data_IF_702665712178
#
_entry.id   IF_702665712178
#
_cell.length_a   1.000
_cell.length_b   1.000
_cell.length_c   1.000
_cell.angle_alpha   90.00
_cell.angle_beta   90.00
_cell.angle_gamma   90.00
#
_symmetry.space_group_name_H-M   'P 1'
#
loop_
_entity.id
_entity.type
_entity.pdbx_description
1 polymer ?
#
# COMPACT_ATOMS: atom_id res chain seq x y z
N UNK A 1 -9.76 -4.67 1.08
CA UNK A 1 -10.68 -6.08 0.86
C UNK A 1 -11.75 -5.50 0.18
N UNK A 2 -11.89 -6.42 -0.81
CA UNK A 2 -13.36 -6.37 -1.61
C UNK A 2 -14.58 -6.24 -0.43
N UNK A 3 -15.98 -5.76 -0.59
CA UNK A 3 -16.78 -5.03 0.01
C UNK A 3 -17.93 -6.61 -0.41
N UNK A 4 -19.00 -7.07 0.46
CA UNK A 4 -19.52 -8.13 0.45
C UNK A 4 -20.77 -7.61 -0.97
N UNK A 5 -21.20 -6.39 -1.04
CA UNK A 5 -22.09 -5.54 -1.94
C UNK A 5 -21.43 -5.75 -3.15
N UNK A 6 -19.98 -5.59 -3.50
CA UNK A 6 -19.17 -5.80 -4.81
C UNK A 6 -19.27 -7.35 -5.85
N UNK A 7 -18.70 -8.30 -4.29
CA UNK A 7 -19.11 -9.69 -4.75
C UNK A 7 -20.38 -10.25 -4.83
N UNK A 8 -21.47 -9.85 -4.24
CA UNK A 8 -22.90 -10.07 -4.62
C UNK A 8 -23.72 -9.44 -6.21
N UNK A 9 -23.19 -8.42 -6.75
CA UNK A 9 -23.60 -7.33 -7.67
C UNK A 9 -23.51 -8.35 -8.71
N UNK A 10 -21.97 -8.70 -8.99
CA UNK A 10 -21.36 -9.74 -10.06
C UNK A 10 -20.71 -10.63 -10.01
N UNK A 11 -20.76 -11.83 -9.36
CA UNK A 11 -20.14 -12.60 -8.53
C UNK A 11 -19.12 -13.45 -9.98
N UNK A 12 -19.46 -13.57 -11.48
CA UNK A 12 -19.28 -13.83 -12.44
C UNK A 12 -18.15 -12.81 -12.85
N UNK A 13 -18.08 -11.52 -13.14
CA UNK A 13 -17.22 -10.68 -13.16
C UNK A 13 -15.99 -10.25 -12.34
N UNK A 14 -15.96 -10.56 -11.07
CA UNK A 14 -14.94 -11.05 -10.13
C UNK A 14 -14.44 -11.63 -10.53
N UNK A 15 -14.53 -13.17 -10.35
CA UNK A 15 -14.01 -14.11 -10.86
C UNK A 15 -13.29 -14.22 -12.07
N UNK A 16 -13.84 -13.67 -12.88
CA UNK A 16 -13.19 -13.53 -14.38
C UNK A 16 -11.88 -12.30 -14.43
N UNK A 17 -12.28 -11.19 -13.82
CA UNK A 17 -11.00 -10.34 -13.53
C UNK A 17 -10.01 -10.24 -12.45
N UNK A 18 -10.22 -11.52 -11.37
CA UNK A 18 -9.02 -11.98 -10.62
C UNK A 18 -8.53 -12.88 -11.07
N UNK A 19 -8.68 -13.83 -12.51
CA UNK A 19 -8.27 -14.71 -13.06
C UNK A 19 -6.97 -14.24 -13.94
N UNK A 20 -6.97 -12.24 -14.02
CA UNK A 20 -6.09 -12.20 -14.47
C UNK A 20 -5.18 -11.39 -13.79
N UNK A 21 -5.46 -11.61 -12.11
CA UNK A 21 -3.72 -11.84 -11.52
C UNK A 21 -3.65 -12.81 -11.21
N UNK A 22 -4.16 -14.37 -11.89
CA UNK A 22 -3.83 -15.47 -11.46
C UNK A 22 -4.00 -15.95 -10.54
N UNK A 23 -5.57 -15.22 -10.35
CA UNK A 23 -6.30 -16.17 -8.62
C UNK A 23 -7.49 -16.29 -9.34
N UNK A 24 -7.37 -18.02 -8.62
CA UNK A 24 -8.75 -18.49 -9.02
C UNK A 24 -9.81 -18.45 -8.01
N UNK A 25 -10.74 -17.47 -8.15
CA UNK A 25 -11.27 -16.82 -7.38
C UNK A 25 -13.11 -17.68 -7.18
N UNK A 26 -12.91 -18.48 -8.33
CA UNK A 26 -14.37 -19.28 -8.07
C UNK A 26 -14.80 -19.86 -6.39
N UNK A 27 -13.56 -20.60 -5.97
CA UNK A 27 -13.99 -21.35 -4.30
C UNK A 27 -14.30 -20.18 -3.75
N UNK A 28 -13.10 -19.08 -3.29
CA UNK A 28 -13.05 -18.06 -2.44
C UNK A 28 -14.22 -17.30 -2.56
N UNK A 29 -14.91 -17.46 -3.80
CA UNK A 29 -16.12 -15.86 -3.70
C UNK A 29 -17.62 -16.95 -3.63
N UNK A 30 -17.17 -18.19 -3.93
CA UNK A 30 -18.73 -19.36 -3.39
C UNK A 30 -18.79 -19.21 -1.72
N UNK A 31 -17.64 -19.58 -1.64
CA UNK A 31 -16.96 -19.60 -0.24
C UNK A 31 -17.84 -18.62 1.12
N UNK A 32 -17.39 -16.39 -0.14
CA UNK A 32 -18.06 -15.90 0.73
C UNK A 32 -19.38 -15.88 0.75
N UNK A 33 -19.60 -16.02 -0.74
CA UNK A 33 -21.57 -15.92 -0.53
C UNK A 33 -22.17 -17.34 0.29
N UNK A 34 -21.50 -18.14 0.39
CA UNK A 34 -22.44 -19.14 1.56
C UNK A 34 -22.22 -18.86 3.07
N UNK A 35 -21.18 -17.83 3.41
CA UNK A 35 -21.06 -17.53 4.78
C UNK A 35 -22.48 -16.06 4.88
N UNK A 36 -22.34 -15.61 3.62
CA UNK A 36 -23.26 -14.44 4.09
C UNK A 36 -24.75 -14.77 4.04
N UNK A 37 -24.91 -15.77 3.25
CA UNK A 37 -26.07 -16.49 3.70
C UNK A 37 -26.44 -17.14 4.95
N UNK A 38 -25.49 -17.77 5.84
CA UNK A 38 -25.40 -18.22 6.96
C UNK A 38 -25.70 -17.12 7.97
N UNK A 39 -24.94 -15.75 7.55
CA UNK A 39 -24.88 -14.68 8.50
C UNK A 39 -26.34 -13.69 8.55
N UNK A 40 -26.67 -13.89 7.40
CA UNK A 40 -28.28 -13.09 7.13
C UNK A 40 -29.12 -14.00 7.74
N UNK A 41 -28.92 -15.63 7.88
CA UNK A 41 -30.07 -16.74 8.44
C UNK A 41 -29.87 -16.27 9.81
N UNK A 42 -28.45 -16.05 10.12
CA UNK A 42 -28.21 -15.88 12.15
C UNK A 42 -28.49 -14.99 12.58
N UNK A 43 -28.57 -13.32 11.59
CA UNK A 43 -28.59 -12.37 11.91
C UNK A 43 -30.34 -12.67 12.66
N UNK A 44 -31.10 -13.08 11.82
CA UNK A 44 -32.53 -12.96 11.40
C UNK A 44 -32.70 -14.01 12.56
N UNK A 45 -32.73 -15.28 12.80
CA UNK A 45 -32.53 -16.13 13.97
C UNK A 45 -32.56 -15.24 15.35
N UNK A 46 -31.49 -14.69 15.30
CA UNK A 46 -30.81 -13.57 17.17
C UNK A 46 -31.70 -12.69 17.02
N UNK A 47 -32.34 -12.14 15.83
CA UNK A 47 -32.97 -10.61 15.94
C UNK A 47 -34.61 -11.06 16.48
N UNK A 48 -34.85 -12.46 15.61
CA UNK A 48 -36.45 -13.05 16.35
C UNK A 48 -36.30 -12.81 17.67
N UNK A 49 -35.35 -13.98 18.16
CA UNK A 49 -35.15 -14.52 19.56
C UNK A 49 -35.37 -13.23 20.66
N UNK A 50 -34.77 -11.88 20.18
CA UNK A 50 -34.37 -11.04 21.17
C UNK A 50 -35.47 -10.10 21.27
N UNK A 51 -36.78 -10.53 19.57
CA UNK A 51 -37.98 -9.78 19.70
C UNK A 51 -38.55 -10.68 20.46
N UNK A 52 -38.98 -11.34 20.69
CA UNK A 52 -39.50 -12.62 21.59
C UNK A 52 -39.06 -12.71 23.04
N UNK A 53 -37.79 -12.35 23.03
CA UNK A 53 -37.55 -12.33 24.84
C UNK A 53 -38.10 -11.00 25.16
N UNK A 54 -37.99 -9.82 24.62
CA UNK A 54 -38.93 -8.55 25.01
C UNK A 54 -40.41 -8.84 25.19
N UNK A 55 -40.96 -9.68 24.39
CA UNK A 55 -41.91 -9.49 24.65
C UNK A 55 -42.48 -10.81 25.90
N UNK A 56 -41.86 -11.61 25.83
CA UNK A 56 -42.28 -12.59 27.10
C UNK A 56 -41.86 -11.88 28.12
N UNK A 57 -40.85 -10.53 28.41
CA UNK A 57 -40.49 -10.04 29.44
C UNK A 57 -41.64 -8.94 29.92
N UNK A 58 -42.59 -8.73 28.59
CA UNK A 58 -43.65 -7.89 29.23
C UNK A 58 -44.88 -8.42 29.44
N UNK A 59 -45.08 -9.70 29.45
CA UNK A 59 -45.79 -10.64 29.26
C UNK A 59 -45.25 -11.00 31.28
N UNK A 60 -44.40 -11.33 31.56
CA UNK A 60 -44.34 -11.52 32.60
C UNK A 60 -44.55 -10.24 33.47
N UNK A 61 -44.56 -9.58 33.09
CA UNK A 61 -44.42 -8.06 33.85
C UNK A 61 -46.20 -7.88 34.13
N UNK A 62 -46.58 -8.13 33.15
CA UNK A 62 -48.09 -7.98 32.98
C UNK A 62 -48.97 -9.20 34.37
N UNK A 63 -48.34 -10.47 34.22
CA UNK A 63 -49.07 -11.42 34.86
C UNK A 63 -48.60 -11.37 36.25
N UNK A 64 -46.97 -10.72 36.52
CA UNK A 64 -46.94 -9.93 37.85
C UNK A 64 -48.21 -9.55 38.61
N UNK A 65 -48.28 -8.47 37.41
CA UNK A 65 -49.05 -7.25 38.66
C UNK A 65 -50.42 -7.75 38.24
N UNK A 66 -51.03 -8.71 37.68
CA UNK A 66 -52.12 -8.94 37.87
C UNK A 66 -52.47 -10.05 38.79
N UNK A 67 -51.12 -11.11 39.51
CA UNK A 67 -51.49 -12.19 40.96
C UNK A 67 -50.94 -13.30 39.96
N UNK A 68 -51.24 -13.21 39.08
CA UNK A 68 -50.94 -14.69 38.28
C UNK A 68 -49.42 -15.14 38.06
N UNK A 69 -49.35 -15.30 39.68
CA UNK A 69 -47.66 -16.41 39.61
C UNK A 69 -47.88 -17.33 38.58
N UNK A 70 -48.45 -18.41 38.58
CA UNK A 70 -47.92 -20.09 37.80
C UNK A 70 -47.54 -19.18 36.52
N UNK A 71 -48.33 -18.20 36.05
CA UNK A 71 -47.97 -17.74 34.34
C UNK A 71 -46.87 -17.34 34.10
N UNK A 72 -46.41 -16.32 35.43
CA UNK A 72 -45.24 -15.67 35.00
C UNK A 72 -43.79 -16.66 35.38
N UNK A 73 -43.98 -17.47 36.43
CA UNK A 73 -42.58 -18.82 36.75
C UNK A 73 -42.90 -20.05 35.32
N UNK A 74 -43.76 -20.29 34.76
CA UNK A 74 -43.65 -21.29 33.46
C UNK A 74 -43.37 -19.96 31.95
N UNK A 75 -43.45 -18.91 31.65
CA UNK A 75 -43.05 -17.67 31.08
C UNK A 75 -41.35 -17.30 31.70
N UNK A 76 -40.88 -17.70 32.65
CA UNK A 76 -39.44 -17.60 32.96
C UNK A 76 -38.64 -18.52 32.71
N UNK A 77 -39.19 -19.69 32.58
CA UNK A 77 -38.55 -21.01 32.23
C UNK A 77 -38.87 -20.94 30.92
N UNK A 78 -39.53 -20.47 29.94
CA UNK A 78 -39.28 -20.30 28.75
C UNK A 78 -38.02 -19.04 28.20
N UNK A 79 -38.31 -18.03 29.09
CA UNK A 79 -37.23 -17.10 28.82
C UNK A 79 -35.72 -17.48 28.74
N UNK A 80 -35.33 -18.41 29.79
CA UNK A 80 -34.29 -18.89 30.41
C UNK A 80 -33.88 -19.64 29.15
N UNK A 81 -34.55 -20.55 28.63
CA UNK A 81 -33.96 -21.45 27.32
C UNK A 81 -33.76 -20.36 25.85
N UNK A 82 -34.94 -19.01 25.71
CA UNK A 82 -34.87 -19.12 24.91
C UNK A 82 -33.35 -17.90 24.91
N UNK A 83 -32.91 -17.60 26.00
CA UNK A 83 -31.68 -16.98 26.09
C UNK A 83 -30.72 -17.53 25.54
N UNK A 84 -30.47 -18.98 26.22
CA UNK A 84 -29.36 -19.84 25.78
C UNK A 84 -29.40 -20.09 24.36
N UNK A 85 -30.57 -19.97 23.85
CA UNK A 85 -30.82 -20.16 21.74
C UNK A 85 -30.41 -18.80 21.70
N UNK A 86 -30.34 -17.76 21.82
CA UNK A 86 -30.24 -16.18 21.79
C UNK A 86 -28.45 -16.44 21.89
N UNK A 87 -28.08 -16.57 22.36
CA UNK A 87 -26.65 -16.57 22.72
C UNK A 87 -25.85 -17.66 22.34
N UNK A 88 -26.30 -19.06 22.09
CA UNK A 88 -25.98 -19.64 20.71
C UNK A 88 -25.54 -19.22 19.53
N UNK A 89 -26.95 -18.45 19.20
CA UNK A 89 -26.65 -17.79 18.10
C UNK A 89 -25.97 -16.76 17.71
N UNK A 90 -25.72 -15.31 18.64
CA UNK A 90 -25.23 -14.81 18.76
C UNK A 90 -23.77 -14.95 18.50
N UNK A 91 -23.33 -16.26 19.24
CA UNK A 91 -21.83 -16.54 18.95
C UNK A 91 -21.20 -17.19 17.61
N UNK A 92 -22.41 -17.92 17.16
CA UNK A 92 -22.08 -18.78 15.84
C UNK A 92 -22.41 -17.27 14.55
N UNK A 93 -23.17 -16.34 14.88
CA UNK A 93 -23.08 -15.02 13.95
C UNK A 93 -21.85 -14.30 14.15
N UNK A 94 -21.40 -14.24 15.03
CA UNK A 94 -19.45 -13.93 15.38
C UNK A 94 -18.37 -14.48 14.59
N UNK A 95 -18.67 -15.83 15.09
CA UNK A 95 -17.60 -16.99 14.15
C UNK A 95 -17.87 -16.46 12.77
N UNK A 96 -19.04 -16.61 12.01
CA UNK A 96 -19.09 -16.40 10.98
C UNK A 96 -18.94 -14.96 10.07
N UNK A 97 -18.87 -14.14 11.24
CA UNK A 97 -18.48 -13.18 10.68
C UNK A 97 -17.32 -13.23 10.61
N UNK A 98 -16.06 -13.28 11.73
CA UNK A 98 -14.84 -13.90 11.44
C UNK A 98 -14.32 -15.03 10.35
N UNK A 99 -14.80 -15.52 9.87
CA UNK A 99 -14.89 -16.38 9.05
C UNK A 99 -14.68 -15.46 7.54
N UNK A 100 -16.04 -15.21 7.30
CA UNK A 100 -15.99 -13.89 5.89
C UNK A 100 -14.70 -13.01 6.10
N UNK A 101 -14.61 -12.46 6.96
CA UNK A 101 -13.18 -11.80 7.22
C UNK A 101 -12.12 -11.96 6.21
N UNK A 102 -11.74 -13.60 7.48
CA UNK A 102 -10.41 -13.90 7.15
C UNK A 102 -10.28 -14.76 5.20
N UNK A 103 -11.90 -14.97 4.82
CA UNK A 103 -12.00 -15.21 3.80
C UNK A 103 -11.34 -14.49 2.81
N UNK A 104 -12.29 -12.57 3.09
CA UNK A 104 -11.96 -11.89 2.32
C UNK A 104 -10.58 -10.86 1.64
N UNK A 105 -9.85 -11.57 3.36
CA UNK A 105 -8.31 -10.87 3.63
C UNK A 105 -7.14 -11.97 2.36
N UNK A 106 -8.05 -13.34 1.84
CA UNK A 106 -6.93 -14.00 1.13
C UNK A 106 -7.29 -13.49 -0.30
N UNK A 107 -8.85 -12.57 -0.71
CA UNK A 107 -9.38 -12.68 -1.83
C UNK A 107 -8.24 -11.26 -2.31
N UNK A 108 -7.38 -11.29 -4.02
CA UNK A 108 -6.26 -10.12 -4.05
C UNK A 108 -8.07 -8.68 -4.52
N UNK A 109 -7.50 -7.30 -4.53
CA UNK A 109 -8.02 -6.53 -5.66
C UNK A 109 -8.64 -6.75 -6.77
N UNK A 110 -9.53 -6.38 -7.48
CA UNK A 110 -10.07 -6.57 -8.91
C UNK A 110 -9.32 -5.63 -9.74
N UNK A 111 -8.50 -6.40 -10.35
CA UNK A 111 -7.67 -5.16 -11.43
C UNK A 111 -8.59 -4.79 -12.54
N UNK A 112 -8.17 -3.52 -12.70
CA UNK A 112 -9.03 -2.56 -13.18
C UNK A 112 -9.23 -3.25 -14.97
N UNK A 113 -10.16 -2.54 -15.58
CA UNK A 113 -10.54 -2.87 -17.10
C UNK A 113 -9.04 -2.84 -17.85
N UNK A 114 -7.91 -2.05 -18.20
CA UNK A 114 -7.03 -1.66 -18.99
C UNK A 114 -5.39 -2.23 -18.23
N UNK A 115 -6.30 -2.95 -17.25
CA UNK A 115 -4.84 -4.12 -16.84
C UNK A 115 -4.55 -5.36 -17.93
N UNK A 116 -3.37 -5.08 -18.18
CA UNK A 116 -2.94 -6.33 -19.28
C UNK A 116 -2.85 -8.00 -18.53
N UNK A 117 -3.42 -8.83 -19.50
CA UNK A 117 -3.00 -9.77 -19.06
C UNK A 117 -1.59 -10.23 -19.05
N UNK A 118 -1.08 -11.48 -17.99
CA UNK A 118 0.45 -11.49 -18.05
C UNK A 118 0.68 -12.14 -16.63
N UNK A 119 1.30 -13.19 -16.34
CA UNK A 119 2.33 -13.65 -15.35
C UNK A 119 3.61 -13.30 -14.66
N UNK A 120 4.21 -12.43 -15.33
CA UNK A 120 5.46 -12.06 -15.19
C UNK A 120 5.75 -10.43 -15.56
N UNK A 121 6.76 -10.34 -14.89
CA UNK A 121 7.47 -8.57 -15.48
C UNK A 121 7.84 -8.44 -16.97
N UNK A 122 8.07 -9.95 -17.66
CA UNK A 122 8.20 -10.21 -18.99
C UNK A 122 6.66 -9.11 -19.74
N UNK A 123 5.88 -9.69 -19.07
CA UNK A 123 4.40 -9.40 -19.80
C UNK A 123 4.04 -7.61 -19.41
N UNK A 124 4.56 -6.93 -19.20
CA UNK A 124 4.42 -5.67 -18.38
C UNK A 124 4.44 -4.78 -20.02
N UNK A 125 3.57 -3.59 -19.79
CA UNK A 125 3.56 -2.75 -21.35
C UNK A 125 3.93 -1.45 -21.36
N UNK A 126 5.01 -1.19 -22.35
CA UNK A 126 5.62 0.18 -21.97
C UNK A 126 4.69 0.94 -22.89
N UNK A 127 4.53 1.99 -21.65
CA UNK A 127 3.57 3.25 -22.17
C UNK A 127 4.23 4.08 -22.82
N UNK A 128 4.96 4.41 -21.99
CA UNK A 128 5.71 6.13 -22.57
C UNK A 128 7.25 5.68 -22.11
N UNK A 129 8.12 6.36 -22.80
CA UNK A 129 9.59 6.72 -22.68
C UNK A 129 9.97 8.02 -22.76
N UNK A 130 11.20 8.24 -22.42
CA UNK A 130 11.75 9.53 -22.15
C UNK A 130 13.62 9.47 -22.04
N UNK A 131 13.57 11.34 -21.83
CA UNK A 131 15.10 11.33 -21.46
C UNK A 131 16.04 10.58 -22.57
N UNK A 132 17.43 10.88 -22.63
CA UNK A 132 18.74 10.86 -23.91
C UNK A 132 19.21 9.43 -22.92
N UNK A 133 19.51 8.60 -23.84
CA UNK A 133 20.62 7.42 -23.45
C UNK A 133 21.71 7.94 -23.05
N UNK A 134 22.58 7.50 -22.04
CA UNK A 134 23.95 8.51 -22.15
C UNK A 134 24.95 7.73 -22.82
N UNK A 135 25.69 8.55 -23.44
CA UNK A 135 26.91 7.78 -23.92
C UNK A 135 28.46 7.52 -23.09
N UNK A 136 28.30 6.81 -22.66
CA UNK A 136 29.63 6.31 -21.66
C UNK A 136 30.45 5.38 -22.47
N UNK A 137 31.92 6.23 -22.33
CA UNK A 137 33.02 5.12 -22.40
C UNK A 137 33.05 3.87 -21.84
N UNK A 138 33.78 2.92 -22.39
CA UNK A 138 33.71 1.26 -22.21
C UNK A 138 34.40 1.05 -20.91
N UNK A 139 34.97 1.52 -20.48
CA UNK A 139 35.47 1.71 -18.84
C UNK A 139 34.21 2.34 -18.07
N UNK A 140 33.17 2.45 -18.45
CA UNK A 140 32.14 3.53 -17.46
C UNK A 140 32.14 2.58 -15.92
N UNK A 141 31.97 3.12 -15.33
CA UNK A 141 32.35 2.28 -13.78
C UNK A 141 30.75 1.92 -13.50
N UNK A 142 30.47 1.12 -12.78
CA UNK A 142 29.34 1.03 -12.13
C UNK A 142 28.96 1.23 -10.64
N UNK A 143 27.91 1.98 -10.17
CA UNK A 143 27.88 2.66 -8.80
C UNK A 143 28.54 1.97 -7.82
N UNK A 144 28.71 1.08 -7.53
CA UNK A 144 29.65 0.59 -6.41
C UNK A 144 30.76 0.84 -6.30
N UNK A 145 31.08 0.66 -7.62
CA UNK A 145 32.74 1.18 -7.72
C UNK A 145 33.21 3.02 -8.01
N UNK A 146 32.34 3.36 -8.41
CA UNK A 146 32.19 5.14 -8.05
C UNK A 146 32.12 5.75 -7.22
N UNK A 147 31.16 4.76 -5.96
CA UNK A 147 30.76 5.12 -4.51
C UNK A 147 32.35 5.15 -4.02
N UNK A 148 33.23 3.44 -4.49
CA UNK A 148 34.44 3.72 -3.18
C UNK A 148 35.10 4.58 -3.67
N UNK A 149 35.55 4.76 -5.01
CA UNK A 149 36.10 5.88 -5.90
C UNK A 149 36.38 7.08 -5.31
N UNK A 150 35.01 7.57 -5.02
CA UNK A 150 34.97 8.54 -4.66
C UNK A 150 34.69 9.39 -2.92
N UNK A 151 34.65 7.93 -2.23
CA UNK A 151 34.12 7.38 -1.03
C UNK A 151 32.88 8.16 -0.67
N UNK A 152 31.79 7.91 -1.44
CA UNK A 152 30.47 8.12 -1.40
C UNK A 152 29.61 7.30 -0.33
N UNK A 153 29.48 5.88 -0.67
CA UNK A 153 29.17 5.36 0.34
C UNK A 153 30.11 3.79 0.67
N UNK A 154 29.82 3.75 1.72
CA UNK A 154 30.66 2.72 2.26
C UNK A 154 29.63 1.27 2.77
N UNK A 155 29.53 0.24 1.98
CA UNK A 155 28.64 -0.95 2.12
C UNK A 155 29.49 -2.09 3.11
N UNK A 156 31.21 -2.13 3.48
CA UNK A 156 31.65 -3.10 4.28
C UNK A 156 31.41 -2.22 6.45
N UNK A 157 31.23 -1.08 5.99
CA UNK A 157 30.52 -0.43 7.72
C UNK A 157 29.37 -0.92 7.97
N UNK A 158 28.27 -0.57 6.43
CA UNK A 158 27.18 -1.10 7.18
C UNK A 158 26.73 -1.92 7.17
N UNK A 159 27.59 -3.19 6.57
CA UNK A 159 28.08 -5.03 7.14
C UNK A 159 28.52 -5.03 8.53
N UNK A 160 29.30 -4.30 9.01
CA UNK A 160 30.38 -4.29 10.18
C UNK A 160 28.93 -3.90 11.22
N UNK A 161 28.28 -2.31 10.75
CA UNK A 161 27.16 -2.35 12.13
C UNK A 161 26.15 -3.03 12.27
N UNK A 162 25.30 -3.75 10.98
CA UNK A 162 23.94 -4.02 10.90
C UNK A 162 23.65 -5.41 10.62
N UNK A 163 24.37 -5.18 8.73
CA UNK A 163 24.76 -6.87 8.15
C UNK A 163 24.48 -6.37 6.84
N UNK A 164 24.44 -7.05 5.56
CA UNK A 164 24.31 -6.50 4.28
C UNK A 164 23.39 -6.15 3.85
N UNK A 165 23.28 -5.40 2.80
CA UNK A 165 21.55 -4.22 2.85
C UNK A 165 21.38 -2.93 3.44
N UNK A 166 22.60 -2.77 4.17
CA UNK A 166 22.37 -1.47 4.92
C UNK A 166 23.65 -1.06 4.84
N UNK A 167 23.64 0.23 3.85
CA UNK A 167 24.57 1.10 3.31
C UNK A 167 25.20 2.19 4.15
N UNK A 168 26.23 2.62 4.57
CA UNK A 168 26.77 4.36 4.96
C UNK A 168 27.05 4.97 3.90
N UNK A 169 26.30 6.20 3.84
CA UNK A 169 26.70 7.74 3.03
C UNK A 169 27.74 8.17 3.73
N UNK A 170 28.56 8.68 3.06
CA UNK A 170 30.00 9.83 3.66
C UNK A 170 29.85 10.59 2.96
N UNK A 171 29.98 11.86 3.52
CA UNK A 171 30.48 13.02 3.00
C UNK A 171 29.34 13.46 1.70
N UNK A 172 29.87 13.70 0.30
CA UNK A 172 29.54 14.15 -0.83
C UNK A 172 28.59 13.22 -1.10
N UNK A 173 28.25 11.99 -0.97
CA UNK A 173 27.43 10.98 -0.95
C UNK A 173 26.05 11.32 0.05
N UNK A 174 26.36 11.53 1.28
CA UNK A 174 24.99 11.78 2.33
C UNK A 174 24.43 13.44 2.12
N UNK A 175 25.60 13.96 1.62
CA UNK A 175 24.65 15.25 1.02
C UNK A 175 24.21 15.16 -0.07
N UNK A 176 24.63 14.43 -0.76
CA UNK A 176 23.62 14.13 -2.22
C UNK A 176 22.07 13.20 -1.91
N UNK A 177 22.12 12.45 -1.56
CA UNK A 177 21.12 11.92 -0.57
C UNK A 177 20.06 12.86 -0.10
N UNK A 178 20.95 13.78 1.10
CA UNK A 178 19.31 15.07 1.63
C UNK A 178 19.52 15.52 0.78
N UNK A 179 20.14 16.08 -0.61
CA UNK A 179 19.56 16.48 -1.51
C UNK A 179 18.24 16.35 -2.28
N UNK A 180 18.62 14.64 -2.44
CA UNK A 180 17.39 14.63 -3.28
C UNK A 180 15.68 14.42 -2.59
N UNK A 181 16.46 14.24 -0.96
CA UNK A 181 15.23 14.11 -0.02
C UNK A 181 14.61 15.56 -0.03
N UNK A 182 15.30 16.57 -0.16
CA UNK A 182 14.64 17.41 0.17
C UNK A 182 14.26 18.36 -1.04
N UNK A 183 14.48 18.18 -2.27
CA UNK A 183 14.18 18.25 -3.94
C UNK A 183 12.85 17.73 -4.14
N UNK A 184 12.63 16.01 -3.97
CA UNK A 184 11.53 15.53 -3.78
C UNK A 184 10.42 16.23 -3.19
N UNK A 185 10.86 16.30 -1.90
CA UNK A 185 9.92 17.02 -0.76
C UNK A 185 9.36 18.68 -1.30
N UNK A 186 10.16 18.82 -1.52
CA UNK A 186 9.67 20.97 -2.51
C UNK A 186 8.93 20.49 -4.05
N UNK A 187 9.73 19.66 -4.79
CA UNK A 187 8.44 19.45 -5.73
C UNK A 187 7.00 18.86 -5.41
N UNK A 188 6.75 17.89 -4.52
CA UNK A 188 5.61 17.69 -4.13
C UNK A 188 4.87 18.67 -3.17
N UNK A 189 5.20 19.97 -2.81
CA UNK A 189 4.92 21.02 -2.19
C UNK A 189 4.24 21.51 -3.25
N UNK A 190 4.96 21.78 -4.19
CA UNK A 190 4.68 22.80 -5.50
C UNK A 190 3.65 22.63 -5.96
N UNK A 191 3.41 20.74 -6.65
CA UNK A 191 2.47 20.09 -6.88
C UNK A 191 1.39 20.11 -5.59
N UNK A 192 1.23 21.06 -4.98
CA UNK A 192 -0.21 20.77 -3.75
C UNK A 192 -0.02 19.68 -2.94
N UNK A 193 1.06 18.79 -2.41
CA UNK A 193 1.23 17.84 -1.62
C UNK A 193 1.42 18.58 -0.05
N UNK A 194 0.39 18.07 0.84
CA UNK A 194 1.21 18.78 2.33
C UNK A 194 1.78 17.62 2.78
N UNK A 195 3.33 17.99 3.34
CA UNK A 195 4.13 17.28 4.01
C UNK A 195 3.84 16.65 5.41
N UNK A 196 4.18 15.36 5.42
CA UNK A 196 4.08 14.64 6.63
C UNK A 196 5.47 13.78 7.12
N UNK A 197 5.79 14.56 8.51
CA UNK A 197 6.20 13.51 9.02
C UNK A 197 5.90 12.29 9.79
N UNK A 198 5.60 11.32 9.43
CA UNK A 198 5.30 10.20 10.42
C UNK A 198 6.12 9.30 11.37
N UNK A 199 5.66 8.68 12.17
CA UNK A 199 7.08 7.77 12.93
C UNK A 199 6.91 6.69 11.94
N UNK A 200 8.14 6.00 12.26
CA UNK A 200 8.77 4.66 11.65
C UNK A 200 7.88 3.56 11.88
N UNK A 201 7.76 3.56 12.84
CA UNK A 201 6.94 2.45 13.47
C UNK A 201 5.33 2.03 13.56
N UNK A 202 4.78 1.26 13.31
CA UNK A 202 4.12 1.40 12.87
C UNK A 202 3.12 0.08 14.50
N UNK A 203 1.95 0.25 14.64
CA UNK A 203 1.19 -0.97 15.18
C UNK A 203 0.00 -1.72 14.19
N UNK A 204 0.08 -3.40 14.51
CA UNK A 204 -0.70 -4.13 13.59
C UNK A 204 -1.96 -3.88 12.74
N UNK A 205 -2.67 -2.77 13.29
CA UNK A 205 -4.18 -2.31 12.62
C UNK A 205 -3.53 -1.21 11.58
N UNK A 206 -2.40 -0.94 11.38
CA UNK A 206 -1.74 -0.05 10.53
C UNK A 206 -1.53 -0.72 9.57
N UNK A 207 -0.52 -1.80 9.54
CA UNK A 207 0.03 -2.71 8.71
C UNK A 207 -1.35 -3.36 8.11
N UNK A 208 -2.37 -3.90 8.91
CA UNK A 208 -3.28 -4.22 8.21
C UNK A 208 -3.89 -3.37 7.00
N UNK A 209 -4.34 -1.86 7.88
CA UNK A 209 -5.02 -1.30 7.05
C UNK A 209 -4.66 -0.91 5.68
N UNK A 210 -3.28 -1.02 5.08
CA UNK A 210 -3.13 -1.02 3.93
C UNK A 210 -2.57 -1.80 2.77
N UNK A 211 -2.71 -3.29 4.25
CA UNK A 211 -2.59 -4.75 3.54
C UNK A 211 -1.23 -5.63 3.30
N UNK A 212 -0.19 -4.35 4.18
CA UNK A 212 0.98 -5.18 4.60
C UNK A 212 1.07 -6.56 5.82
N UNK A 213 -0.33 -6.22 5.80
CA UNK A 213 -0.74 -7.55 7.08
C UNK A 213 -1.84 -7.86 6.69
N UNK A 214 -2.04 -9.52 6.89
CA UNK A 214 -0.92 -10.48 7.40
C UNK A 214 0.35 -10.83 6.03
N UNK A 215 1.40 -10.42 6.68
CA UNK A 215 2.48 -10.60 6.03
C UNK A 215 2.82 -12.13 5.44
N UNK A 216 2.68 -12.53 4.28
CA UNK A 216 2.33 -13.52 3.69
C UNK A 216 4.05 -13.85 2.97
N UNK A 217 4.60 -12.85 2.92
CA UNK A 217 5.91 -12.95 2.35
C UNK A 217 7.36 -12.41 3.08
N UNK A 218 6.84 -12.25 4.29
CA UNK A 218 7.73 -12.11 5.79
C UNK A 218 8.45 -10.74 5.43
N UNK A 219 8.15 -9.93 5.08
CA UNK A 219 8.57 -8.88 4.57
C UNK A 219 8.96 -7.58 5.33
N UNK A 220 8.06 -7.90 6.28
CA UNK A 220 7.93 -6.77 7.88
C UNK A 220 8.88 -6.99 8.43
N UNK A 221 10.02 -6.20 9.40
CA UNK A 221 10.54 -6.30 10.51
C UNK A 221 9.76 -6.20 11.72
N UNK A 222 9.79 -7.08 12.61
CA UNK A 222 8.40 -6.70 14.22
C UNK A 222 9.90 -6.60 14.98
N UNK A 223 9.03 -5.55 15.71
CA UNK A 223 9.94 -5.20 17.15
C UNK A 223 9.34 -5.99 17.74
N UNK A 224 9.26 -7.10 18.80
CA UNK A 224 8.81 -8.34 18.81
C UNK A 224 8.32 -7.74 20.17
N UNK A 225 8.57 -7.40 21.14
CA UNK A 225 8.35 -6.78 22.42
C UNK A 225 7.64 -5.86 22.55
N UNK A 226 7.76 -4.77 21.82
CA UNK A 226 6.08 -3.57 21.70
C UNK A 226 5.17 -4.04 20.77
N UNK A 227 4.80 -5.42 20.03
CA UNK A 227 4.19 -5.47 18.95
C UNK A 227 4.51 -4.61 17.97
N UNK A 228 5.00 -4.08 17.50
CA UNK A 228 5.09 -3.02 16.52
C UNK A 228 5.83 -3.22 15.32
N UNK A 229 5.89 -3.08 14.12
CA UNK A 229 6.43 -3.06 12.83
C UNK A 229 7.43 -1.72 12.60
N UNK A 230 7.96 -1.92 12.16
CA UNK A 230 9.17 -1.11 11.07
C UNK A 230 8.64 -1.07 9.42
N UNK A 231 8.29 0.19 9.37
CA UNK A 231 7.17 0.55 7.82
C UNK A 231 8.59 0.05 6.67
N UNK A 232 7.37 -0.46 6.09
CA UNK A 232 8.13 -0.74 4.54
C UNK A 232 7.87 0.57 3.55
N UNK A 233 7.54 1.58 3.90
CA UNK A 233 6.81 2.85 3.26
C UNK A 233 6.14 3.69 3.38
N UNK A 234 6.28 4.84 3.76
CA UNK A 234 5.53 5.85 4.37
C UNK A 234 4.21 5.70 3.87
N UNK A 235 3.87 5.04 2.92
CA UNK A 235 2.21 4.83 2.40
C UNK A 235 1.43 4.25 3.81
N UNK A 236 2.12 3.34 4.75
CA UNK A 236 1.69 2.81 5.77
C UNK A 236 0.88 3.54 6.90
N UNK A 237 2.04 4.57 7.43
CA UNK A 237 1.69 5.12 8.21
C UNK A 237 0.59 6.85 7.69
N UNK A 238 1.07 7.47 6.48
CA UNK A 238 0.29 8.40 6.28
C UNK A 238 -0.94 7.87 5.38
N UNK A 239 -1.23 6.79 5.31
CA UNK A 239 -2.63 6.19 4.78
C UNK A 239 -3.33 6.18 6.02
N UNK A 240 -3.07 5.72 7.27
CA UNK A 240 -3.70 5.22 8.29
C UNK A 240 -4.07 6.47 9.08
N UNK A 241 -3.47 8.30 8.58
CA UNK A 241 -4.18 9.09 9.42
C UNK A 241 -5.39 9.00 9.00
N UNK A 242 -6.24 8.28 7.95
CA UNK A 242 -7.13 9.00 7.53
C UNK A 242 -8.07 7.16 8.31
N UNK A 243 -7.80 5.98 8.98
CA UNK A 243 -8.48 5.10 9.29
C UNK A 243 -9.27 5.83 10.64
N UNK A 244 -10.48 4.59 10.20
CA UNK A 244 -11.98 4.70 11.25
C UNK A 244 -12.43 6.17 10.93
N UNK A 245 -12.53 6.94 9.94
CA UNK A 245 -12.65 8.30 9.63
C UNK A 245 -13.86 8.90 8.53
N UNK A 246 -14.44 9.61 9.06
CA UNK A 246 -15.55 10.27 8.02
C UNK A 246 -15.37 11.33 7.29
N UNK A 247 -14.80 11.70 6.40
CA UNK A 247 -14.06 12.64 5.66
C UNK A 247 -15.17 13.38 4.91
N UNK A 248 -15.53 15.09 5.49
CA UNK A 248 -16.32 15.53 4.89
C UNK A 248 -15.74 15.79 3.41
N UNK A 249 -17.45 15.45 2.10
CA UNK A 249 -16.68 15.40 0.87
C UNK A 249 -16.17 16.66 0.17
N UNK A 250 -16.21 18.29 1.02
CA UNK A 250 -15.42 19.05 0.32
C UNK A 250 -14.15 19.16 0.80
N UNK A 251 -13.27 18.41 1.53
CA UNK A 251 -12.29 18.07 2.26
C UNK A 251 -11.43 17.39 1.18
N UNK A 252 -11.69 16.59 0.19
CA UNK A 252 -11.76 15.55 -0.70
C UNK A 252 -11.02 16.83 -2.35
N UNK A 253 -10.20 16.41 -2.82
CA UNK A 253 -8.39 15.45 -2.76
C UNK A 253 -8.38 15.86 -1.33
N UNK A 254 -7.28 14.72 -0.78
CA UNK A 254 -6.27 14.70 -0.13
C UNK A 254 -4.84 14.54 -0.34
N UNK A 255 -4.46 15.66 -0.32
CA UNK A 255 -2.67 14.80 -0.88
C UNK A 255 -1.55 15.03 0.11
N UNK A 256 -0.81 14.24 0.39
CA UNK A 256 0.32 14.29 1.74
C UNK A 256 1.23 13.42 0.61
N UNK A 257 2.72 14.23 1.41
CA UNK A 257 3.57 13.65 1.15
C UNK A 257 4.71 13.36 2.44
N UNK A 258 5.53 12.42 2.24
CA UNK A 258 6.33 12.16 3.64
C UNK A 258 7.89 11.30 2.59
N UNK A 259 8.78 11.72 3.79
CA UNK A 259 9.57 11.59 3.36
C UNK A 259 9.93 10.29 4.57
N UNK A 260 10.41 8.50 4.30
CA UNK A 260 10.90 8.05 5.50
C UNK A 260 11.89 7.18 4.99
N UNK A 261 12.65 6.63 5.81
CA UNK A 261 13.76 5.63 5.77
C UNK A 261 12.57 4.26 6.05
N UNK A 262 12.85 3.12 4.76
CA UNK A 262 11.70 1.73 4.53
C UNK A 262 12.45 1.02 4.79
N UNK A 263 11.74 0.13 5.60
CA UNK A 263 12.62 -1.28 5.91
C UNK A 263 11.90 -2.43 5.50
N UNK A 264 12.93 -3.25 4.61
CA UNK A 264 12.18 -4.42 4.39
C UNK A 264 13.25 -5.23 4.48
N UNK A 265 12.18 -6.87 4.92
CA UNK A 265 13.70 -8.10 4.46
C UNK A 265 14.14 -8.74 3.52
N UNK A 266 13.30 -8.15 2.52
CA UNK A 266 13.96 -8.71 1.08
C UNK A 266 13.91 -10.24 1.38
N UNK A 267 13.16 -11.02 1.91
CA UNK A 267 13.09 -12.55 2.28
C UNK A 267 13.72 -13.25 0.37
N UNK A 268 14.44 -13.97 0.40
CA UNK A 268 14.05 -14.91 -0.54
C UNK A 268 15.06 -13.79 -2.04
N UNK A 269 15.69 -13.22 -1.45
CA UNK A 269 16.61 -12.06 -2.96
C UNK A 269 17.94 -12.50 -2.72
N UNK A 270 18.54 -12.78 -3.86
CA UNK A 270 20.08 -13.74 -3.52
C UNK A 270 20.50 -13.39 -5.30
N UNK A 271 22.34 -12.68 -5.21
CA UNK A 271 22.95 -12.81 -5.98
C UNK A 271 23.15 -11.57 -7.22
N UNK A 272 23.19 -11.37 -7.87
CA UNK A 272 23.40 -10.69 -8.52
C UNK A 272 22.62 -9.30 -8.36
N UNK A 273 21.60 -9.32 -8.50
CA UNK A 273 20.54 -8.44 -8.35
C UNK A 273 20.46 -7.28 -6.64
N UNK A 274 21.53 -8.14 -5.62
CA UNK A 274 21.56 -7.66 -4.32
C UNK A 274 22.86 -6.53 -4.10
N UNK A 275 23.68 -6.17 -5.37
CA UNK A 275 25.11 -5.86 -5.38
C UNK A 275 24.67 -4.27 -5.28
N UNK A 276 25.75 -3.54 -4.24
CA UNK A 276 25.38 -1.97 -4.35
C UNK A 276 23.96 -1.40 -3.58
N UNK A 277 23.77 -0.08 -4.61
CA UNK A 277 21.91 -0.36 -3.98
C UNK A 277 21.16 -0.55 -4.43
N UNK A 278 21.32 -1.61 -5.49
CA UNK A 278 20.07 -2.67 -6.08
C UNK A 278 19.11 -2.90 -5.07
N UNK A 279 19.18 -3.43 -4.38
CA UNK A 279 18.27 -3.70 -3.51
C UNK A 279 18.70 -3.70 -1.84
N UNK A 280 17.88 -3.30 -0.88
CA UNK A 280 18.61 -2.94 0.38
C UNK A 280 17.42 -3.18 1.23
N UNK A 281 18.19 -3.36 2.48
CA UNK A 281 17.12 -3.83 3.99
C UNK A 281 16.63 -2.53 4.02
N UNK A 282 16.93 -1.55 4.21
CA UNK A 282 16.85 -0.20 4.40
C UNK A 282 17.13 0.90 3.44
N UNK A 283 16.20 1.82 3.12
CA UNK A 283 16.04 2.55 2.07
C UNK A 283 15.96 3.63 2.62
N UNK A 284 16.24 5.06 1.98
CA UNK A 284 15.27 6.49 1.46
C UNK A 284 14.13 6.60 0.79
N UNK A 285 13.16 7.08 1.09
CA UNK A 285 12.16 7.23 0.16
C UNK A 285 11.11 8.42 0.32
N UNK A 286 10.56 9.35 -0.51
CA UNK A 286 9.78 9.77 -0.37
C UNK A 286 8.58 9.39 -0.87
N UNK A 287 7.53 9.77 -0.61
CA UNK A 287 6.02 8.90 -1.04
C UNK A 287 4.90 9.80 -0.94
N UNK A 288 3.99 9.81 -2.11
CA UNK A 288 3.43 10.50 -2.37
C UNK A 288 1.64 9.77 -2.44
N UNK A 289 0.52 9.89 -1.71
CA UNK A 289 -0.72 9.30 -0.81
C UNK A 289 -1.59 10.30 -1.06
N UNK A 290 -3.11 10.17 -2.05
CA UNK A 290 -3.44 10.60 -1.70
C UNK A 290 -4.90 10.14 -1.67
N UNK A 291 -6.24 10.84 -1.39
CA UNK A 291 -7.51 10.05 -0.73
C UNK A 291 -8.39 10.87 -1.60
N UNK A 292 -9.18 9.94 -2.29
CA UNK A 292 -10.09 10.58 -3.56
C UNK A 292 -11.31 10.13 -3.35
N UNK A 293 -12.65 10.96 -3.78
CA UNK A 293 -13.49 10.29 -4.18
C UNK A 293 -13.40 9.42 -5.69
N UNK A 294 -14.43 8.37 -5.91
CA UNK A 294 -14.12 7.34 -6.98
C UNK A 294 -14.20 7.99 -8.29
N UNK A 295 -14.84 8.76 -8.29
CA UNK A 295 -15.22 9.71 -9.39
C UNK A 295 -13.78 10.11 -9.86
N UNK A 296 -13.04 10.49 -9.19
CA UNK A 296 -12.00 11.46 -9.72
C UNK A 296 -10.48 10.50 -9.67
N UNK A 297 -10.34 9.24 -9.14
CA UNK A 297 -9.25 9.12 -8.47
C UNK A 297 -8.28 8.21 -10.22
N UNK A 298 -8.92 7.83 -11.25
CA UNK A 298 -8.38 8.08 -11.97
C UNK A 298 -7.62 8.79 -12.48
N UNK A 299 -7.86 10.37 -12.79
CA UNK A 299 -7.12 11.74 -13.23
C UNK A 299 -6.50 11.91 -11.85
N UNK A 300 -6.65 11.29 -11.01
CA UNK A 300 -5.42 11.26 -10.07
C UNK A 300 -4.53 11.14 -10.14
N UNK A 301 -4.42 9.80 -10.46
CA UNK A 301 -3.45 8.88 -11.21
C UNK A 301 -2.66 9.31 -11.94
N UNK A 302 -3.30 9.52 -13.29
CA UNK A 302 -2.62 10.64 -14.23
C UNK A 302 -1.66 11.33 -13.84
N UNK A 303 -2.26 12.64 -12.69
CA UNK A 303 -1.84 13.40 -12.24
C UNK A 303 -0.03 13.25 -11.18
N UNK A 304 -0.28 11.95 -10.68
CA UNK A 304 0.42 11.40 -10.30
C UNK A 304 1.84 10.60 -10.97
N UNK A 305 1.27 10.40 -12.26
CA UNK A 305 2.16 9.92 -12.89
C UNK A 305 2.90 10.74 -13.71
N UNK A 306 2.47 11.65 -13.93
CA UNK A 306 2.97 12.94 -14.72
C UNK A 306 4.17 13.71 -13.45
N UNK A 307 3.66 14.30 -11.80
CA UNK A 307 4.61 14.06 -11.20
C UNK A 307 5.59 13.42 -11.37
N UNK A 308 5.68 12.23 -11.12
CA UNK A 308 6.74 11.14 -11.21
C UNK A 308 7.56 11.20 -12.60
N UNK A 309 6.88 11.23 -13.57
CA UNK A 309 8.09 11.96 -15.10
C UNK A 309 8.71 12.74 -14.88
N UNK A 310 8.16 14.07 -14.44
CA UNK A 310 8.56 15.50 -13.96
C UNK A 310 9.53 15.46 -13.20
N UNK A 311 9.90 14.50 -12.09
CA UNK A 311 10.86 14.55 -11.10
C UNK A 311 11.99 13.95 -12.53
N UNK A 312 12.08 12.88 -13.25
CA UNK A 312 12.61 12.26 -13.51
C UNK A 312 13.41 12.77 -14.87
N UNK A 313 12.96 13.70 -15.67
CA UNK A 313 13.07 15.04 -16.29
C UNK A 313 13.91 15.97 -16.12
N UNK A 314 13.60 16.10 -14.83
CA UNK A 314 14.64 17.38 -14.09
C UNK A 314 15.80 16.61 -13.57
N UNK A 315 16.15 15.54 -13.10
CA UNK A 315 16.67 14.87 -12.93
C UNK A 315 17.79 14.56 -14.31
N UNK A 316 17.16 14.60 -15.63
CA UNK A 316 17.84 14.23 -16.68
C UNK A 316 18.10 12.64 -16.94
N UNK A 317 17.24 11.76 -16.68
CA UNK A 317 17.60 10.45 -16.19
C UNK A 317 16.79 9.98 -17.47
N UNK A 318 17.23 8.80 -18.42
CA UNK A 318 16.31 8.22 -19.64
C UNK A 318 15.38 7.46 -18.43
N UNK A 319 14.06 7.59 -18.83
CA UNK A 319 13.07 7.13 -18.14
C UNK A 319 12.07 6.02 -19.02
N UNK A 320 11.04 5.31 -18.68
CA UNK A 320 9.85 4.26 -19.33
C UNK A 320 9.12 4.14 -18.00
N UNK A 321 7.76 4.32 -18.58
CA UNK A 321 6.48 3.84 -17.63
C UNK A 321 5.92 2.25 -18.61
N UNK A 322 5.95 1.87 -17.27
CA UNK A 322 5.36 0.06 -17.50
C UNK A 322 3.82 0.27 -17.01
N UNK A 323 3.31 -0.01 -17.85
CA UNK A 323 1.95 -0.31 -17.29
C UNK A 323 2.19 -1.93 -16.87
N UNK A 324 1.77 -2.29 -15.30
CA UNK A 324 2.03 -3.84 -14.79
C UNK A 324 1.05 -4.78 -15.19
N UNK A 325 1.15 -5.68 -15.93
CA UNK A 325 0.38 -6.98 -16.23
C UNK A 325 -0.36 -7.52 -15.15
N UNK A 326 -1.38 -8.51 -15.11
CA UNK A 326 -2.13 -8.86 -13.85
C UNK A 326 -1.08 -9.35 -13.01
N UNK A 327 -0.38 -10.61 -13.15
CA UNK A 327 0.61 -11.57 -12.75
C UNK A 327 1.94 -10.65 -11.73
N UNK A 328 2.07 -9.50 -12.24
CA UNK A 328 3.08 -8.56 -11.62
C UNK A 328 2.55 -7.65 -10.37
N UNK A 329 1.22 -7.18 -10.21
CA UNK A 329 0.81 -5.93 -9.61
C UNK A 329 0.47 -6.56 -8.31
N UNK A 330 0.83 -5.95 -7.27
CA UNK A 330 0.49 -6.02 -6.18
C UNK A 330 -0.96 -7.01 -5.38
N UNK A 331 -0.80 -7.60 -4.49
CA UNK A 331 -1.80 -8.20 -4.06
C UNK A 331 -3.44 -7.21 -3.83
N UNK A 332 -2.96 -6.15 -3.28
CA UNK A 332 -3.98 -4.95 -2.67
C UNK A 332 -4.33 -3.63 -3.77
N UNK A 333 -3.28 -4.11 -5.23
CA UNK A 333 -3.81 -2.76 -5.84
C UNK A 333 -4.81 -2.88 -6.85
N UNK A 334 -5.53 -2.03 -8.02
CA UNK A 334 -6.47 -2.41 -8.99
C UNK A 334 -5.17 -2.17 -10.57
N UNK A 335 -4.69 -1.28 -10.47
CA UNK A 335 -3.83 -1.03 -11.61
C UNK A 335 -2.33 -0.18 -11.09
N UNK A 336 -1.33 -0.69 -11.63
CA UNK A 336 -0.09 -0.21 -11.21
C UNK A 336 0.83 0.06 -12.40
N UNK A 337 1.72 1.53 -12.38
CA UNK A 337 2.45 1.86 -12.76
C UNK A 337 3.58 1.92 -12.53
N UNK A 338 4.59 1.15 -13.00
CA UNK A 338 6.12 1.30 -12.88
C UNK A 338 7.05 2.43 -13.19
N UNK A 339 7.82 2.80 -12.92
CA UNK A 339 8.88 3.71 -13.13
C UNK A 339 10.36 2.96 -13.06
N UNK A 340 11.04 3.17 -14.78
CA UNK A 340 12.31 2.86 -14.54
C UNK A 340 13.78 3.69 -15.05
N UNK A 341 14.53 3.68 -14.58
CA UNK A 341 15.66 4.62 -15.36
C UNK A 341 16.63 3.75 -15.83
N UNK A 342 17.17 4.36 -16.43
CA UNK A 342 18.56 3.31 -17.39
C UNK A 342 19.48 3.75 -16.29
N UNK A 343 20.24 2.26 -16.25
CA UNK A 343 21.26 2.23 -15.83
C UNK A 343 22.84 2.03 -16.62
N UNK A 344 23.32 3.09 -16.89
CA UNK A 344 24.32 3.07 -18.23
C UNK A 344 24.88 2.01 -18.55
N UNK A 345 26.00 2.04 -16.72
CA UNK A 345 26.87 1.28 -16.46
C UNK A 345 26.60 -0.58 -16.33
N UNK A 346 25.69 -0.56 -15.54
CA UNK A 346 24.85 -1.91 -15.84
C UNK A 346 24.20 -2.52 -16.96
N UNK A 347 24.03 -1.33 -17.99
CA UNK A 347 23.17 -1.93 -18.98
C UNK A 347 21.74 -2.37 -18.58
N UNK A 348 21.23 -1.86 -17.86
CA UNK A 348 19.28 -2.56 -17.28
C UNK A 348 18.86 -1.41 -16.71
N UNK A 349 17.43 -1.49 -17.28
CA UNK A 349 16.42 -0.53 -16.35
C UNK A 349 16.48 -1.18 -14.79
N UNK A 350 16.19 0.14 -14.19
CA UNK A 350 16.12 -0.06 -12.39
C UNK A 350 14.36 0.78 -12.17
N UNK A 351 13.90 0.01 -11.59
CA UNK A 351 12.72 0.55 -11.29
C UNK A 351 13.15 1.42 -9.91
N UNK A 352 12.23 2.40 -10.12
CA UNK A 352 12.14 3.41 -9.05
C UNK A 352 11.37 4.31 -8.27
N UNK A 353 10.10 3.94 -9.13
CA UNK A 353 8.92 4.21 -8.57
C UNK A 353 8.04 3.10 -9.41
N UNK A 354 6.84 3.25 -7.82
CA UNK A 354 5.62 2.68 -8.37
C UNK A 354 4.60 3.23 -8.07
N UNK A 355 3.53 3.70 -8.74
CA UNK A 355 2.06 4.55 -8.93
C UNK A 355 1.23 3.65 -9.12
N UNK A 356 0.54 3.48 -8.05
CA UNK A 356 -0.81 2.49 -7.63
C UNK A 356 -2.47 3.47 -7.46
N UNK A 357 -3.76 2.95 -7.98
CA UNK A 357 -4.46 2.91 -7.46
C UNK A 357 -4.98 2.09 -6.72
N UNK A 358 -5.83 1.43 -5.43
CA UNK A 358 -6.27 0.67 -5.03
C UNK A 358 -7.54 0.77 -4.72
N UNK A 359 -8.60 2.01 -5.20
CA UNK A 359 -9.80 1.76 -5.21
C UNK A 359 -10.51 2.24 -4.34
N UNK A 360 -11.12 1.03 -3.67
CA UNK A 360 -12.14 0.66 -1.93
C UNK A 360 -11.47 0.14 -1.32
N UNK A 361 -10.01 -0.81 -2.05
CA UNK A 361 -9.89 -1.80 -1.19
C UNK A 361 -8.95 -1.88 0.43
N UNK A 362 -8.02 -0.56 0.05
CA UNK A 362 -7.42 -0.49 1.06
C UNK A 362 -8.60 0.56 1.84
N UNK A 363 -9.01 1.69 1.51
CA UNK A 363 -10.39 2.21 2.48
C UNK A 363 -11.26 1.38 3.17
N UNK A 364 -12.08 0.19 2.61
CA UNK A 364 -12.81 -0.77 3.25
C UNK A 364 -12.20 -1.43 4.49
N UNK A 365 -10.67 -1.35 4.54
CA UNK A 365 -9.79 -1.96 5.55
C UNK A 365 -9.58 -0.87 6.56
N UNK A 366 -9.23 0.27 6.12
CA UNK A 366 -9.05 1.43 6.70
C UNK A 366 -10.61 1.86 7.76
N UNK A 367 -11.57 1.64 7.16
CA UNK A 367 -12.87 2.05 7.00
C UNK A 367 -12.79 3.80 6.81
N UNK A 368 -11.74 3.91 5.94
CA UNK A 368 -12.22 5.54 5.01
C UNK A 368 -12.96 5.68 4.51
N UNK A 369 -13.92 6.47 4.53
CA UNK A 369 -15.19 7.28 4.08
C UNK A 369 -15.40 8.24 4.29
N UNK A 370 -16.30 8.93 3.49
CA UNK A 370 -17.10 10.24 3.00
C UNK A 370 -18.12 10.45 3.55
N UNK A 371 -18.22 11.77 3.11
CA UNK A 371 -19.61 11.60 3.30
C UNK A 371 -20.22 12.71 1.95
N UNK A 372 -20.73 12.39 1.45
CA UNK A 372 -21.56 12.96 -0.58
C UNK A 372 -22.23 14.02 -0.09
N UNK A 373 -22.46 14.56 -1.53
CA UNK A 373 -23.34 15.37 -1.36
C UNK A 373 -25.01 14.76 -1.06
N UNK A 374 -25.50 13.65 -1.45
CA UNK A 374 -26.90 12.51 -0.81
C UNK A 374 -26.35 12.48 0.45
N UNK A 375 -25.43 13.18 1.11
CA UNK A 375 -25.60 12.66 2.79
C UNK A 375 -25.23 11.50 3.26
N UNK A 376 -25.33 10.73 2.54
CA UNK A 376 -24.59 9.17 2.46
C UNK A 376 -23.31 9.23 2.98
N UNK A 377 -22.62 8.13 3.51
CA UNK A 377 -21.39 7.55 3.61
C UNK A 377 -20.67 6.58 2.59
N UNK A 378 -19.84 6.82 1.82
CA UNK A 378 -19.15 6.67 0.86
C UNK A 378 -17.48 5.81 1.15
N UNK A 379 -17.29 4.77 0.67
CA UNK A 379 -15.92 4.60 0.64
C UNK A 379 -15.08 5.50 0.09
N UNK A 380 -13.97 5.94 0.20
CA UNK A 380 -12.93 6.52 -0.89
C UNK A 380 -11.78 5.63 -1.52
N UNK A 381 -11.21 6.57 -2.65
CA UNK A 381 -10.16 5.90 -3.20
C UNK A 381 -8.81 5.97 -2.54
N UNK A 382 -8.09 5.00 -2.29
CA UNK A 382 -6.45 5.49 -1.84
C UNK A 382 -5.83 5.28 -3.23
N UNK A 383 -4.71 6.12 -3.53
CA UNK A 383 -3.88 6.23 -3.90
C UNK A 383 -2.55 6.29 -3.44
N UNK A 384 -1.20 5.81 -3.69
CA UNK A 384 -0.35 6.06 -3.67
C UNK A 384 1.31 5.56 -4.91
N UNK A 385 2.15 6.44 -4.71
CA UNK A 385 3.57 6.65 -5.09
C UNK A 385 4.70 7.28 -4.70
N UNK A 386 5.71 6.04 -5.21
CA UNK A 386 7.34 6.29 -4.81
C UNK A 386 7.70 7.86 -5.48
N UNK A 387 7.89 9.08 -4.90
CA UNK A 387 8.21 10.27 -5.53
C UNK A 387 9.64 10.90 -5.07
N UNK A 388 11.01 9.75 -4.83
CA UNK A 388 11.16 8.48 -5.77
C UNK A 388 12.01 7.62 -4.49
N UNK A 389 11.97 6.56 -4.76
CA UNK A 389 12.77 5.44 -3.75
C UNK A 389 14.12 5.73 -4.20
N UNK A 390 15.13 6.39 -3.13
CA UNK A 390 16.33 7.02 -3.80
C UNK A 390 17.44 6.28 -3.80
N UNK A 391 17.76 4.95 -3.61
CA UNK A 391 19.29 4.40 -4.11
C UNK A 391 19.23 3.81 -5.25
N UNK A 392 18.48 3.37 -6.38
CA UNK A 392 18.20 3.51 -7.59
C UNK A 392 18.76 4.73 -8.30
N UNK A 393 17.94 5.67 -7.91
CA UNK A 393 17.75 7.42 -8.11
C UNK A 393 19.22 7.23 -8.26
N UNK A 394 19.98 7.04 -6.99
CA UNK A 394 21.30 7.46 -6.94
C UNK A 394 22.55 6.99 -7.68
N UNK A 395 22.18 5.37 -7.62
CA UNK A 395 22.97 4.40 -8.62
C UNK A 395 22.89 5.01 -9.91
N UNK A 396 21.57 5.25 -10.79
CA UNK A 396 21.75 5.69 -11.83
C UNK A 396 22.40 7.34 -12.21
N UNK A 397 22.15 8.48 -10.98
CA UNK A 397 22.89 9.29 -11.15
C UNK A 397 24.71 9.31 -11.41
N UNK A 398 24.94 8.31 -10.61
CA UNK A 398 26.61 8.42 -10.43
C UNK A 398 26.82 7.42 -11.89
N UNK A 399 26.38 6.30 -12.41
CA UNK A 399 26.72 5.93 -13.68
C UNK A 399 26.45 6.33 -14.71
N UNK A 400 25.43 7.44 -14.73
CA UNK A 400 24.96 7.85 -16.20
C UNK A 400 25.65 9.35 -15.90
N UNK A 401 26.12 9.93 -14.97
CA UNK A 401 26.68 11.43 -14.86
C UNK A 401 28.23 11.75 -14.96
N UNK A 402 28.74 10.20 -14.90
CA UNK A 402 30.22 10.02 -14.82
C UNK A 402 30.89 10.55 -16.12
N UNK A 403 32.15 11.27 -15.90
CA UNK A 403 32.74 12.04 -16.60
C UNK A 403 34.10 11.77 -15.83
N UNK A 404 35.48 12.04 -16.96
CA UNK A 404 36.67 12.09 -16.63
C UNK A 404 37.26 12.70 -15.45
N UNK A 405 36.49 14.22 -14.92
CA UNK A 405 36.69 15.10 -14.09
C UNK A 405 36.15 14.37 -12.76
N UNK A 406 35.10 14.04 -12.99
CA UNK A 406 34.00 13.49 -11.78
C UNK A 406 32.59 13.17 -12.17
N UNK A 407 31.99 13.59 -11.46
CA UNK A 407 30.55 13.00 -11.53
C UNK A 407 29.36 14.07 -11.56
N UNK A 408 28.89 14.87 -12.29
CA UNK A 408 28.51 15.94 -12.62
C UNK A 408 26.83 16.02 -12.35
N UNK A 409 26.50 16.78 -11.12
CA UNK A 409 25.08 16.85 -10.37
C UNK A 409 24.29 17.23 -11.47
N UNK A 410 23.05 17.09 -11.65
CA UNK A 410 22.09 17.52 -12.14
C UNK A 410 21.99 18.83 -11.52
N UNK A 411 21.54 19.70 -12.55
CA UNK A 411 21.29 21.41 -12.33
C UNK A 411 20.31 21.39 -11.29
N UNK A 412 19.38 20.94 -11.20
CA UNK A 412 18.09 21.20 -10.27
C UNK A 412 18.62 20.65 -8.85
N UNK A 413 19.36 20.00 -8.69
CA UNK A 413 19.97 19.59 -7.25
C UNK A 413 21.30 20.38 -6.81
N UNK A 414 22.02 21.20 -7.16
CA UNK A 414 22.93 22.23 -7.15
C UNK A 414 22.68 22.86 -5.92
N UNK A 415 21.45 23.66 -6.01
CA UNK A 415 21.32 24.79 -4.81
C UNK A 415 21.57 23.61 -3.73
N UNK A 416 20.77 22.34 -3.56
CA UNK A 416 20.97 21.56 -2.58
C UNK A 416 21.91 20.78 -1.95
N UNK A 417 23.12 20.64 -3.04
CA UNK A 417 24.32 20.20 -2.77
C UNK A 417 25.45 20.82 -2.36
N UNK A 418 25.40 22.20 -2.99
CA UNK A 418 26.04 23.06 -2.68
C UNK A 418 27.31 22.48 -3.60
N UNK A 419 27.73 22.22 -4.77
CA UNK A 419 28.23 21.64 -5.42
C UNK A 419 28.28 21.08 -6.93
N UNK A 420 29.02 21.12 -7.70
CA UNK A 420 28.01 20.87 -9.39
C UNK A 420 28.67 19.34 -9.44
N UNK A 421 29.85 19.10 -9.01
CA UNK A 421 30.60 17.41 -9.47
C UNK A 421 31.02 17.08 -8.53
N UNK A 422 31.25 15.65 -8.41
CA UNK A 422 31.49 14.90 -7.54
C UNK A 422 32.79 14.40 -7.60
N UNK A 423 34.14 15.01 -7.24
CA UNK A 423 35.37 14.58 -7.58
C UNK A 423 36.61 14.13 -6.80
#
# INVERSE_FOLDING_TARGET
MLTLQQIKADPKFIVERLAVKGFDGEKPIARVLALDELRRDLQLKNDTAAAELNRMAATIGKAMKEGRKDDAEKAKEGVALLKEEQKAFAEELARTQAEIETELLNIPNIPYEGVPEGRTAADNVVEKTGGNMPELPEDALPHWDLAKKYNLIDFDLGVKITGAGFPVYIGKGARLQRALIQFFLDEAGKSGYTEIQPPYVVNEASGYGTGQLPDKEGQMYLVNLDKLYLIPTAEVPVTNLYRDVIISGDQLPIKNCAYSACFRREAGSYGKDVRGLNRLHQFDKVEIVRIEKPEDSYAALEEMKDHVQGLLEKLGLPWHILRLCGGDMSFTSAITFDFEVWSAAQKRWLEVSSVSNFETYQANRLKCRYRGDDKKTHLCHTLNGSALALPRIVAALLENNQTPEGIVVPECLRKYTGFDIID
#
